data_IF_397670577779
#
_entry.id   IF_397670577779
#
_cell.length_a   1.000
_cell.length_b   1.000
_cell.length_c   1.000
_cell.angle_alpha   90.00
_cell.angle_beta   90.00
_cell.angle_gamma   90.00
#
_symmetry.space_group_name_H-M   'P 1'
#
loop_
_entity.id
_entity.type
_entity.pdbx_description
1 polymer ?
#
# COMPACT_ATOMS: atom_id res chain seq x y z
N UNK A 1 -19.20 -16.13 1.27
CA UNK A 1 -17.57 -16.61 0.70
C UNK A 1 -17.04 -14.76 0.64
N UNK A 2 -16.10 -14.29 1.52
CA UNK A 2 -15.73 -13.21 1.93
C UNK A 2 -14.95 -12.66 0.46
N UNK A 3 -15.18 -11.69 0.06
CA UNK A 3 -14.74 -11.02 -1.31
C UNK A 3 -13.13 -10.22 -0.71
N UNK A 4 -12.51 -10.90 -0.90
CA UNK A 4 -10.81 -9.97 -0.23
C UNK A 4 -10.62 -9.41 -1.19
N UNK A 5 -10.22 -7.85 -0.80
CA UNK A 5 -9.56 -6.76 -1.72
C UNK A 5 -8.90 -6.96 -2.45
N UNK A 6 -7.83 -6.99 -3.32
CA UNK A 6 -6.53 -7.36 -3.95
C UNK A 6 -6.20 -5.83 -3.91
N UNK A 7 -4.51 -5.92 -3.73
CA UNK A 7 -3.57 -5.10 -4.11
C UNK A 7 -3.84 -3.93 -5.27
N UNK A 8 -4.16 -4.73 -6.31
CA UNK A 8 -4.83 -4.36 -7.68
C UNK A 8 -6.12 -3.40 -7.50
N UNK A 9 -6.47 -3.92 -6.74
CA UNK A 9 -7.95 -2.76 -6.33
C UNK A 9 -7.38 -1.71 -5.60
N UNK A 10 -7.04 -1.60 -4.77
CA UNK A 10 -6.48 -0.97 -4.05
C UNK A 10 -5.57 0.00 -4.79
N UNK A 11 -4.77 -0.26 -5.40
CA UNK A 11 -3.67 0.46 -6.21
C UNK A 11 -4.88 1.44 -7.25
N UNK A 12 -5.64 0.76 -8.36
CA UNK A 12 -6.34 1.06 -9.17
C UNK A 12 -7.35 2.50 -8.62
N UNK A 13 -7.98 2.24 -7.43
CA UNK A 13 -8.70 3.45 -6.76
C UNK A 13 -8.04 4.47 -6.27
N UNK A 14 -6.73 4.23 -5.82
CA UNK A 14 -5.89 5.35 -5.33
C UNK A 14 -5.38 6.14 -6.37
N UNK A 15 -5.10 5.43 -7.78
CA UNK A 15 -4.28 6.38 -9.10
C UNK A 15 -5.72 7.59 -9.34
N UNK A 16 -7.07 7.03 -9.13
CA UNK A 16 -8.30 7.83 -9.38
C UNK A 16 -7.87 8.95 -8.74
N UNK A 17 -8.04 9.32 -7.40
CA UNK A 17 -8.47 9.62 -6.04
C UNK A 17 -7.42 10.24 -4.83
N UNK A 18 -5.94 9.71 -5.18
CA UNK A 18 -5.22 10.30 -4.29
C UNK A 18 -3.57 10.42 -4.88
N UNK A 19 -3.42 12.32 -4.86
CA UNK A 19 -2.14 12.48 -4.81
C UNK A 19 -1.53 12.25 -3.49
N UNK A 20 -0.06 11.74 -4.23
CA UNK A 20 0.86 11.06 -2.80
C UNK A 20 1.58 11.98 -2.23
N UNK A 21 1.93 12.30 -1.36
CA UNK A 21 3.20 13.27 -0.85
C UNK A 21 4.45 12.51 -1.05
N UNK A 22 5.61 13.08 -1.36
CA UNK A 22 6.59 12.78 -1.53
C UNK A 22 7.13 11.90 -3.03
N UNK A 23 5.62 11.61 -3.72
CA UNK A 23 6.05 10.40 -5.02
C UNK A 23 5.79 11.20 -6.35
N UNK A 24 6.39 11.00 -7.21
CA UNK A 24 6.43 11.45 -8.72
C UNK A 24 4.91 10.88 -9.40
N UNK A 25 3.72 11.35 -9.13
CA UNK A 25 2.79 10.64 -9.98
C UNK A 25 2.78 10.15 -11.15
N UNK A 26 3.30 10.74 -12.00
CA UNK A 26 3.82 10.53 -13.75
C UNK A 26 4.12 9.15 -13.49
N UNK A 27 5.05 8.60 -12.72
CA UNK A 27 6.30 7.65 -12.10
C UNK A 27 4.92 6.51 -11.82
N UNK A 28 4.27 6.99 -10.76
CA UNK A 28 3.28 5.93 -9.93
C UNK A 28 2.09 5.04 -10.56
N UNK A 29 1.68 5.91 -12.01
CA UNK A 29 0.97 5.12 -13.29
C UNK A 29 1.96 3.31 -13.52
N UNK A 30 3.29 3.62 -13.47
CA UNK A 30 4.05 2.48 -14.40
C UNK A 30 5.12 1.50 -12.90
N UNK A 31 5.42 2.54 -11.84
CA UNK A 31 5.74 1.61 -10.88
C UNK A 31 5.27 2.02 -9.20
N UNK A 32 3.95 1.33 -9.08
CA UNK A 32 3.17 1.32 -8.10
C UNK A 32 3.33 1.35 -6.93
N UNK A 33 3.17 2.16 -5.76
CA UNK A 33 3.21 1.60 -4.00
C UNK A 33 2.67 0.34 -3.95
N UNK A 34 3.43 0.30 -2.73
CA UNK A 34 2.94 -0.90 -2.02
C UNK A 34 1.57 -0.92 -0.85
N UNK A 35 0.10 -0.89 -1.46
CA UNK A 35 -0.75 -0.67 -0.22
C UNK A 35 -0.91 -1.62 1.22
N UNK A 36 -1.08 -0.86 2.07
CA UNK A 36 -1.03 -1.63 3.37
C UNK A 36 -2.78 -1.78 3.95
N UNK A 37 -2.75 -3.70 4.13
CA UNK A 37 -4.10 -4.15 4.42
C UNK A 37 -3.92 -3.50 6.24
N UNK A 38 -3.23 -4.45 6.80
CA UNK A 38 -3.26 -4.08 8.35
C UNK A 38 -1.60 -4.15 8.84
N UNK A 39 -1.84 -4.02 10.07
CA UNK A 39 -0.20 -4.00 11.10
C UNK A 39 -0.35 -4.74 12.08
N UNK A 40 0.80 -5.40 12.76
CA UNK A 40 0.80 -6.31 13.82
C UNK A 40 2.30 -6.29 13.96
N UNK A 41 2.61 -6.07 15.64
CA UNK A 41 3.83 -5.68 16.10
C UNK A 41 4.31 -4.64 15.34
N UNK A 42 5.93 -4.95 14.76
CA UNK A 42 6.58 -4.41 13.48
C UNK A 42 6.35 -4.93 12.09
N UNK A 43 5.18 -5.81 11.81
CA UNK A 43 4.74 -6.05 11.04
C UNK A 43 3.53 -5.24 10.07
N UNK A 44 3.43 -5.23 8.70
CA UNK A 44 2.58 -4.67 7.80
C UNK A 44 2.46 -5.85 6.56
N UNK A 45 1.30 -6.11 6.60
CA UNK A 45 0.79 -6.75 5.66
C UNK A 45 -0.10 -6.25 4.48
N UNK A 46 -0.26 -6.59 2.87
CA UNK A 46 -0.76 -5.83 1.91
C UNK A 46 -2.17 -6.93 1.83
N UNK A 47 -2.48 -6.86 0.97
CA UNK A 47 -4.33 -7.04 0.55
C UNK A 47 -4.22 -8.08 -0.34
N UNK A 48 -2.98 -9.06 -0.60
CA UNK A 48 -2.57 -10.18 -1.03
C UNK A 48 -2.13 -11.00 -0.25
N UNK A 49 -1.37 -10.68 0.75
CA UNK A 49 -1.23 -10.97 2.12
C UNK A 49 0.46 -11.26 2.49
N UNK A 50 1.16 -10.67 1.97
CA UNK A 50 2.26 -10.83 2.10
C UNK A 50 2.93 -9.82 2.61
N UNK A 51 3.77 -10.32 3.71
CA UNK A 51 3.89 -9.40 4.82
C UNK A 51 6.02 -8.62 4.58
N UNK A 52 5.71 -7.59 5.03
CA UNK A 52 6.74 -6.57 5.42
C UNK A 52 7.64 -6.49 6.50
N UNK A 53 8.68 -6.04 7.26
CA UNK A 53 9.31 -5.53 8.31
C UNK A 53 8.93 -3.90 8.29
N UNK A 54 8.28 -3.60 8.84
CA UNK A 54 8.35 -1.87 9.10
C UNK A 54 9.96 -1.38 9.75
N UNK A 55 11.09 -1.55 9.27
CA UNK A 55 12.30 -0.92 9.76
C UNK A 55 12.38 0.23 9.77
N UNK A 56 10.95 1.55 9.28
CA UNK A 56 11.46 3.11 9.68
C UNK A 56 10.27 3.69 10.50
N UNK A 57 9.35 2.26 10.90
CA UNK A 57 8.02 2.95 11.89
C UNK A 57 7.27 3.65 11.40
N UNK A 58 6.72 3.30 9.62
CA UNK A 58 6.16 4.46 9.46
C UNK A 58 6.07 5.92 9.27
N UNK A 59 7.11 6.51 8.81
CA UNK A 59 7.28 7.60 9.69
C UNK A 59 7.82 8.49 10.48
N UNK A 60 7.93 7.34 11.40
CA UNK A 60 9.13 7.36 12.91
C UNK A 60 8.17 7.97 14.04
N UNK A 61 6.66 7.97 13.63
CA UNK A 61 5.99 7.27 14.80
C UNK A 61 5.56 6.20 15.34
#
# INVERSE_FOLDING_TARGET
>A
MSNQVKNKDLLNRSLQAVWHPCTQMKQHEHLPLVPMQSGDGVWLKDADGKRYLDAVSSWWV
#
